data_IF_218595489423
#
_entry.id   IF_218595489423
#
_cell.length_a   1.000
_cell.length_b   1.000
_cell.length_c   1.000
_cell.angle_alpha   90.00
_cell.angle_beta   90.00
_cell.angle_gamma   90.00
#
_symmetry.space_group_name_H-M   'P 1'
#
loop_
_entity.id
_entity.type
_entity.pdbx_description
1 polymer ?
#
# COMPACT_ATOMS: atom_id res chain seq x y z
N UNK A 1 -20.99 -2.69 -3.59
CA UNK A 1 -20.75 -1.59 -4.62
C UNK A 1 -19.61 -1.49 -4.55
N UNK A 2 -18.99 -1.19 -5.93
CA UNK A 2 -17.98 -1.12 -6.31
C UNK A 2 -17.45 0.46 -6.48
N UNK A 3 -18.00 1.73 -6.43
CA UNK A 3 -17.69 2.68 -5.76
C UNK A 3 -17.28 2.88 -3.91
N UNK A 4 -17.61 2.11 -3.15
CA UNK A 4 -17.33 1.54 -1.90
C UNK A 4 -16.44 0.96 -1.45
N UNK A 5 -16.20 -0.04 -2.66
CA UNK A 5 -14.54 -0.76 -2.52
C UNK A 5 -13.52 0.72 -2.92
N UNK A 6 -13.67 1.44 -4.22
CA UNK A 6 -12.46 1.90 -4.94
C UNK A 6 -12.43 3.36 -3.59
N UNK A 7 -13.28 3.83 -3.02
CA UNK A 7 -13.54 4.56 -1.85
C UNK A 7 -12.53 4.33 -0.87
N UNK A 8 -12.93 2.92 -0.22
CA UNK A 8 -11.65 2.12 0.38
C UNK A 8 -10.44 1.97 0.08
N UNK A 9 -10.46 1.42 -1.15
CA UNK A 9 -8.88 1.17 -1.55
C UNK A 9 -8.30 2.42 -1.55
N UNK A 10 -9.01 3.78 -1.85
CA UNK A 10 -8.27 4.66 -2.01
C UNK A 10 -7.40 5.40 -0.17
N UNK A 11 -8.54 5.25 0.34
CA UNK A 11 -7.94 5.55 1.75
C UNK A 11 -6.90 4.45 2.14
N UNK A 12 -6.97 3.23 1.76
CA UNK A 12 -5.94 2.67 2.87
C UNK A 12 -5.08 2.99 2.30
N UNK A 13 -4.67 3.12 0.80
CA UNK A 13 -3.57 3.68 -0.14
C UNK A 13 -2.80 4.50 0.37
N UNK A 14 -3.43 5.46 0.86
CA UNK A 14 -3.05 7.41 1.33
C UNK A 14 -2.69 7.06 3.04
N UNK A 15 -3.76 6.23 3.53
CA UNK A 15 -3.43 5.90 5.12
C UNK A 15 -1.56 5.27 4.71
N UNK A 16 -1.78 4.08 4.59
CA UNK A 16 -0.65 3.35 4.23
C UNK A 16 0.96 4.30 3.65
N UNK A 17 0.58 4.64 2.81
CA UNK A 17 1.31 5.67 2.27
C UNK A 17 1.91 6.98 2.93
N UNK A 18 1.18 7.27 3.93
CA UNK A 18 1.83 8.47 5.02
C UNK A 18 2.07 8.41 5.91
N UNK A 19 1.95 6.73 6.10
CA UNK A 19 2.85 6.09 7.52
C UNK A 19 3.80 5.54 7.18
N UNK A 20 4.07 5.11 5.84
CA UNK A 20 5.56 4.93 5.49
C UNK A 20 6.61 6.11 5.58
N UNK A 21 5.32 6.92 4.65
CA UNK A 21 6.55 8.12 4.53
C UNK A 21 6.98 9.00 5.42
N UNK A 22 6.53 8.21 6.57
CA UNK A 22 7.22 9.40 8.04
C UNK A 22 8.20 9.22 8.41
N UNK A 23 8.81 7.81 7.47
CA UNK A 23 10.43 7.02 8.00
C UNK A 23 11.06 7.79 6.59
N UNK A 24 12.33 8.63 7.57
CA UNK A 24 12.89 9.60 6.70
C UNK A 24 14.02 8.91 5.74
N UNK A 25 13.77 7.29 5.81
CA UNK A 25 14.70 6.51 5.07
C UNK A 25 13.95 5.80 4.18
N UNK A 26 12.28 6.30 3.67
CA UNK A 26 11.81 5.79 2.87
C UNK A 26 11.18 6.33 1.57
N UNK A 27 11.55 6.19 0.87
CA UNK A 27 12.09 6.71 -0.77
C UNK A 27 10.56 7.23 -1.40
N UNK A 28 9.98 5.68 -1.56
CA UNK A 28 8.92 5.45 -2.58
C UNK A 28 7.90 4.04 -2.01
N UNK A 29 6.54 4.29 -1.93
CA UNK A 29 5.77 3.07 -2.21
C UNK A 29 4.85 3.17 -2.89
N UNK A 30 4.93 1.85 -3.54
CA UNK A 30 4.04 2.06 -5.16
C UNK A 30 3.72 0.37 -5.32
N UNK A 31 3.08 0.25 -6.45
CA UNK A 31 2.63 -1.10 -6.79
C UNK A 31 1.31 -1.80 -5.63
N UNK A 32 0.19 -0.78 -5.62
CA UNK A 32 -0.69 -1.22 -4.48
C UNK A 32 -1.34 -2.33 -5.39
N UNK A 33 -2.07 -3.12 -4.89
CA UNK A 33 -2.62 -4.08 -5.29
C UNK A 33 -3.55 -4.81 -4.66
N UNK A 34 -5.36 -4.58 -4.76
CA UNK A 34 -6.29 -4.93 -3.72
C UNK A 34 -6.79 -6.42 -4.36
N UNK A 35 -7.18 -7.16 -3.61
CA UNK A 35 -7.93 -8.32 -3.64
C UNK A 35 -9.01 -8.46 -2.83
N UNK A 36 -10.33 -8.81 -3.22
CA UNK A 36 -11.63 -8.98 -2.17
C UNK A 36 -12.24 -10.20 -2.35
N UNK A 37 -12.11 -10.87 -1.17
CA UNK A 37 -12.82 -11.79 -1.43
C UNK A 37 -14.28 -11.70 -0.09
N UNK A 38 -15.19 -11.55 -0.57
CA UNK A 38 -16.33 -11.24 -0.13
C UNK A 38 -16.19 -9.75 0.45
N UNK A 39 -16.13 -9.70 1.97
CA UNK A 39 -16.00 -8.40 2.75
C UNK A 39 -14.76 -8.59 3.34
N UNK A 40 -13.58 -9.26 2.71
CA UNK A 40 -12.39 -9.09 3.38
C UNK A 40 -11.77 -8.41 2.14
N UNK A 41 -10.67 -7.75 2.25
CA UNK A 41 -9.72 -6.79 1.56
C UNK A 41 -8.45 -7.25 1.51
N UNK A 42 -7.86 -7.86 1.10
CA UNK A 42 -6.22 -7.90 1.09
C UNK A 42 -5.15 -7.16 0.09
N UNK A 43 -4.38 -6.61 1.15
CA UNK A 43 -3.68 -5.21 0.14
C UNK A 43 -2.38 -5.52 -0.06
N UNK A 44 -1.53 -6.09 -1.25
CA UNK A 44 0.00 -5.74 -1.30
C UNK A 44 0.48 -4.72 -2.01
N UNK A 45 1.91 -4.15 -1.97
CA UNK A 45 2.50 -2.89 -2.20
C UNK A 45 3.78 -2.92 -1.53
N UNK A 46 4.61 -2.34 -2.56
CA UNK A 46 6.14 -2.50 -2.76
C UNK A 46 6.57 -1.16 -2.00
N UNK A 47 7.79 -1.34 -1.34
CA UNK A 47 8.50 -0.04 -0.69
C UNK A 47 10.00 0.24 -0.93
N UNK A 48 10.22 0.83 -0.90
CA UNK A 48 11.68 1.00 -1.18
C UNK A 48 12.67 2.31 -0.60
N UNK A 49 13.56 1.71 0.17
CA UNK A 49 14.12 3.15 0.90
C UNK A 49 15.04 3.50 0.28
N UNK A 50 16.09 4.45 1.08
CA UNK A 50 17.29 5.22 0.31
C UNK A 50 18.75 4.41 -0.02
N UNK A 51 18.49 4.11 0.93
CA UNK A 51 19.58 2.47 0.95
C UNK A 51 19.76 1.42 0.53
N UNK A 52 18.65 0.89 0.71
CA UNK A 52 18.19 -0.42 -0.01
C UNK A 52 18.50 -0.59 -1.77
N UNK A 53 19.35 -2.04 -1.87
CA UNK A 53 19.36 -2.13 -3.67
C UNK A 53 17.62 -2.31 -3.74
N UNK A 54 17.44 -3.00 -3.03
CA UNK A 54 15.85 -3.76 -3.70
C UNK A 54 14.63 -3.40 -3.28
N UNK A 55 13.52 -3.40 -3.95
CA UNK A 55 12.06 -2.80 -3.00
C UNK A 55 11.75 -3.83 -3.12
N UNK A 56 11.08 -3.95 -1.37
CA UNK A 56 10.49 -5.08 -0.29
C UNK A 56 8.93 -5.39 -0.74
N UNK A 57 8.36 -6.33 -1.01
CA UNK A 57 6.80 -6.37 -1.25
C UNK A 57 5.85 -6.92 0.64
N UNK A 58 4.91 -6.23 0.26
CA UNK A 58 4.34 -6.38 1.62
C UNK A 58 2.95 -6.73 1.55
N UNK A 59 2.66 -7.63 2.38
CA UNK A 59 1.08 -8.31 2.00
C UNK A 59 0.67 -7.82 3.14
N UNK A 60 -0.87 -7.32 3.13
CA UNK A 60 -1.27 -7.44 4.48
C UNK A 60 -2.93 -7.60 4.70
#
# INVERSE_FOLDING_TARGET
>A
DNDDEKTVESMVERTITDAIMVNPRAENVRDFQFTWEGDQMHVTFKVKGSNWDEEIEISL
#
